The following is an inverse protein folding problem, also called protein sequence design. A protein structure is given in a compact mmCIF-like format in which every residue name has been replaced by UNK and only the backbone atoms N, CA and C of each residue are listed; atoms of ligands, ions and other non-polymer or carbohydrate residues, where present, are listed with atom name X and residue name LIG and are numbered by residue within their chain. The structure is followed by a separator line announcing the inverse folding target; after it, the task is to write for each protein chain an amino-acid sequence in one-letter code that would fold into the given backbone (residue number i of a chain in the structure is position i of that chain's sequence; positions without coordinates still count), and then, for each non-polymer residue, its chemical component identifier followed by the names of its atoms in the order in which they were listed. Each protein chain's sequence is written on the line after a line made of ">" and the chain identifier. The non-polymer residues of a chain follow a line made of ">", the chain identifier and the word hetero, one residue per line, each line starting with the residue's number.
data_IF_686827707482
#
_entry.id   IF_686827707482
#
_cell.length_a   1.000
_cell.length_b   1.000
_cell.length_c   1.000
_cell.angle_alpha   90.00
_cell.angle_beta   90.00
_cell.angle_gamma   90.00
#
_symmetry.space_group_name_H-M   'P 1'
#
loop_
_entity.id
_entity.type
_entity.pdbx_description
1 polymer ?
#
# COMPACT_ATOMS: atom_id res chain seq x y z
N UNK A 1 12.92 -21.10 -13.75
CA UNK A 1 12.35 -22.59 -12.51
C UNK A 1 13.04 -23.45 -12.87
N UNK A 2 13.88 -24.42 -11.57
CA UNK A 2 14.51 -24.79 -11.55
C UNK A 2 13.56 -25.87 -10.72
N UNK A 3 13.75 -27.22 -11.57
CA UNK A 3 13.28 -28.37 -11.30
C UNK A 3 14.20 -29.72 -10.23
N UNK A 4 14.30 -29.61 -9.15
CA UNK A 4 15.20 -30.33 -8.47
C UNK A 4 14.44 -31.76 -8.02
N UNK A 5 15.78 -33.03 -8.59
CA UNK A 5 14.94 -34.02 -8.20
C UNK A 5 15.70 -34.68 -7.66
N UNK A 6 14.81 -36.20 -6.66
CA UNK A 6 15.43 -36.53 -5.48
C UNK A 6 16.99 -37.25 -6.08
N UNK A 7 17.80 -37.60 -5.08
CA UNK A 7 18.77 -38.17 -5.10
C UNK A 7 18.72 -39.76 -5.59
N UNK A 8 17.30 -40.36 -5.88
CA UNK A 8 17.48 -41.54 -6.39
C UNK A 8 16.33 -41.98 -7.70
N UNK A 9 16.23 -40.20 -8.21
CA UNK A 9 15.52 -40.31 -9.34
C UNK A 9 15.96 -41.10 -10.74
N UNK A 10 14.92 -41.94 -11.16
CA UNK A 10 14.96 -42.45 -12.15
C UNK A 10 15.28 -41.60 -13.46
N UNK A 11 15.96 -42.21 -14.63
CA UNK A 11 15.82 -41.67 -15.70
C UNK A 11 15.08 -41.33 -16.44
N UNK A 12 13.72 -42.38 -16.20
CA UNK A 12 12.25 -42.24 -16.49
C UNK A 12 11.41 -41.10 -16.16
N UNK A 13 11.74 -41.08 -14.82
CA UNK A 13 11.37 -39.48 -13.82
C UNK A 13 12.05 -38.44 -14.68
N UNK A 14 13.07 -38.28 -14.19
CA UNK A 14 13.49 -37.13 -15.04
C UNK A 14 13.10 -36.67 -16.58
N UNK A 15 12.72 -37.86 -17.38
CA UNK A 15 12.01 -37.68 -18.74
C UNK A 15 10.98 -37.34 -18.74
N UNK A 16 10.28 -37.59 -17.81
CA UNK A 16 8.86 -37.65 -17.71
C UNK A 16 8.46 -35.95 -17.32
N UNK A 17 9.59 -35.23 -16.44
CA UNK A 17 9.90 -34.30 -16.18
C UNK A 17 10.26 -33.10 -17.52
N UNK A 18 10.78 -33.64 -18.23
CA UNK A 18 11.30 -32.79 -19.46
C UNK A 18 10.30 -32.51 -20.54
N UNK A 19 9.68 -33.99 -20.35
CA UNK A 19 8.43 -33.87 -21.56
C UNK A 19 7.09 -33.02 -20.89
N UNK A 20 6.53 -33.04 -19.43
CA UNK A 20 5.78 -32.05 -18.86
C UNK A 20 6.20 -30.83 -19.53
N UNK A 21 7.52 -30.11 -19.15
CA UNK A 21 8.04 -28.95 -19.50
C UNK A 21 7.66 -28.56 -21.08
N UNK A 22 8.23 -29.67 -21.55
CA UNK A 22 7.96 -29.12 -22.92
C UNK A 22 6.57 -29.24 -23.67
N UNK A 23 5.31 -29.89 -23.17
CA UNK A 23 4.35 -29.50 -23.45
C UNK A 23 3.59 -28.46 -22.96
N UNK A 24 4.63 -27.57 -21.68
CA UNK A 24 4.19 -26.11 -21.31
C UNK A 24 4.48 -24.81 -21.93
N UNK A 25 5.22 -25.69 -23.27
CA UNK A 25 5.61 -24.73 -24.22
C UNK A 25 6.98 -24.52 -23.67
N UNK A 26 7.93 -24.64 -22.93
CA UNK A 26 9.34 -24.27 -22.58
C UNK A 26 10.43 -25.12 -22.95
N UNK A 27 11.57 -24.85 -23.15
CA UNK A 27 12.66 -26.07 -23.13
C UNK A 27 12.90 -26.24 -21.79
N UNK A 28 13.29 -27.42 -21.87
CA UNK A 28 13.86 -28.11 -20.37
C UNK A 28 15.66 -28.33 -20.99
N UNK A 29 16.39 -28.16 -19.31
CA UNK A 29 17.78 -28.40 -19.64
C UNK A 29 17.93 -29.47 -18.91
N UNK A 30 18.05 -30.74 -18.31
CA UNK A 30 18.83 -31.62 -17.49
C UNK A 30 19.93 -31.03 -16.94
N UNK A 31 20.28 -31.18 -15.61
CA UNK A 31 21.92 -30.37 -15.59
C UNK A 31 22.25 -31.78 -14.45
N UNK A 32 23.22 -33.09 -14.76
CA UNK A 32 23.19 -34.25 -13.91
C UNK A 32 24.16 -33.35 -12.15
N UNK A 33 24.29 -33.41 -11.63
CA UNK A 33 24.84 -32.72 -10.37
C UNK A 33 26.02 -34.28 -9.58
N UNK A 34 26.41 -33.67 -9.12
CA UNK A 34 27.69 -34.87 -7.81
C UNK A 34 26.16 -36.21 -7.21
N UNK A 35 25.08 -35.57 -6.49
CA UNK A 35 24.32 -36.25 -5.88
C UNK A 35 22.67 -36.14 -6.68
N UNK A 36 22.30 -35.33 -7.26
CA UNK A 36 21.21 -35.12 -7.77
C UNK A 36 21.29 -34.42 -9.31
N UNK A 37 20.08 -34.90 -10.13
CA UNK A 37 19.56 -33.92 -11.10
C UNK A 37 18.91 -33.09 -11.15
N UNK A 38 19.18 -31.86 -11.52
CA UNK A 38 18.30 -30.74 -11.72
C UNK A 38 17.69 -30.58 -12.97
N UNK A 39 16.37 -30.01 -13.15
CA UNK A 39 16.12 -29.92 -14.74
C UNK A 39 15.32 -28.44 -15.00
N UNK A 40 16.35 -27.58 -15.53
CA UNK A 40 16.57 -25.91 -15.90
C UNK A 40 14.96 -25.83 -16.73
N UNK A 41 13.81 -25.07 -15.88
CA UNK A 41 13.16 -24.59 -17.27
C UNK A 41 13.15 -23.38 -17.85
N UNK A 42 14.22 -22.93 -19.32
CA UNK A 42 13.91 -21.93 -20.09
C UNK A 42 12.72 -21.13 -21.16
N UNK A 43 13.05 -20.01 -21.34
CA UNK A 43 11.89 -19.83 -22.52
C UNK A 43 11.30 -19.04 -21.83
N UNK A 44 10.99 -18.94 -20.54
CA UNK A 44 9.83 -17.93 -19.75
C UNK A 44 10.21 -16.61 -19.65
N UNK A 45 9.29 -16.02 -19.86
CA UNK A 45 9.06 -14.15 -19.47
C UNK A 45 9.10 -13.98 -18.09
N UNK A 46 8.44 -14.83 -17.07
CA UNK A 46 7.64 -14.76 -15.98
C UNK A 46 7.82 -15.81 -15.09
N UNK A 47 7.08 -15.57 -14.08
CA UNK A 47 7.09 -17.04 -13.23
C UNK A 47 6.16 -17.63 -13.73
N UNK A 48 6.68 -19.66 -14.05
CA UNK A 48 5.70 -20.43 -14.11
C UNK A 48 5.18 -21.15 -13.21
N UNK A 49 3.76 -21.23 -13.07
CA UNK A 49 2.85 -22.36 -12.66
C UNK A 49 3.84 -23.58 -12.56
N UNK A 50 4.14 -24.07 -11.57
CA UNK A 50 4.53 -25.13 -11.41
C UNK A 50 3.79 -26.56 -10.75
N UNK A 51 2.88 -26.71 -11.19
CA UNK A 51 1.46 -27.43 -10.44
C UNK A 51 1.76 -28.54 -11.42
N UNK A 52 1.59 -28.47 -12.71
CA UNK A 52 1.98 -29.37 -13.44
C UNK A 52 3.03 -30.33 -12.88
N UNK A 53 3.86 -29.96 -12.05
CA UNK A 53 5.13 -30.72 -12.02
C UNK A 53 5.68 -31.27 -10.83
N UNK A 54 4.94 -30.40 -9.56
CA UNK A 54 4.92 -30.47 -7.99
C UNK A 54 4.78 -31.69 -7.61
N UNK A 55 4.03 -32.48 -8.10
CA UNK A 55 3.46 -33.81 -7.56
C UNK A 55 4.05 -35.01 -8.48
N UNK A 56 4.74 -34.94 -9.37
CA UNK A 56 5.40 -35.98 -10.15
C UNK A 56 6.24 -36.58 -8.78
N UNK A 57 6.52 -38.04 -9.59
CA UNK A 57 7.68 -38.86 -9.04
C UNK A 57 8.75 -38.26 -9.00
N UNK A 58 9.66 -38.63 -7.96
CA UNK A 58 10.73 -38.43 -8.13
C UNK A 58 11.58 -36.67 -8.22
N UNK A 59 10.50 -36.62 -8.45
CA UNK A 59 10.83 -34.31 -7.63
C UNK A 59 10.91 -34.45 -6.42
N UNK A 60 12.13 -33.60 -6.34
CA UNK A 60 11.77 -33.74 -4.84
C UNK A 60 11.39 -31.41 -4.41
N UNK A 61 11.41 -30.41 -5.10
CA UNK A 61 11.46 -29.42 -5.05
C UNK A 61 11.20 -28.70 -6.17
N UNK A 62 10.98 -27.51 -6.50
CA UNK A 62 10.50 -26.69 -7.15
C UNK A 62 11.08 -25.14 -6.89
N UNK A 63 12.56 -24.68 -7.23
CA UNK A 63 12.73 -23.43 -7.27
C UNK A 63 12.08 -22.38 -8.63
N UNK A 64 11.77 -21.32 -8.02
CA UNK A 64 11.12 -20.54 -8.61
C UNK A 64 12.22 -19.06 -8.90
N UNK A 65 13.30 -18.91 -9.80
CA UNK A 65 14.20 -17.98 -9.65
C UNK A 65 13.79 -16.86 -10.70
N UNK A 66 12.66 -16.54 -10.98
CA UNK A 66 11.75 -15.07 -11.44
C UNK A 66 11.11 -15.23 -10.61
N UNK A 67 10.60 -13.78 -10.23
CA UNK A 67 9.79 -12.94 -9.35
C UNK A 67 8.38 -13.25 -9.96
N UNK A 68 7.39 -13.44 -9.02
CA UNK A 68 6.27 -14.28 -9.07
C UNK A 68 5.48 -12.54 -9.54
N UNK A 69 5.88 -11.10 -9.33
CA UNK A 69 5.12 -9.96 -10.31
C UNK A 69 6.69 -9.40 -11.09
N UNK A 70 5.85 -9.00 -12.08
CA UNK A 70 6.91 -8.25 -13.59
C UNK A 70 6.41 -6.68 -13.41
N UNK A 71 5.26 -6.07 -13.59
CA UNK A 71 5.48 -4.87 -13.69
C UNK A 71 5.43 -3.77 -12.24
N UNK A 72 5.27 -4.18 -10.90
CA UNK A 72 5.62 -3.76 -10.29
C UNK A 72 7.38 -3.73 -9.76
N UNK A 73 8.39 -4.69 -10.77
CA UNK A 73 9.40 -4.50 -10.63
C UNK A 73 10.40 -3.59 -10.84
N UNK A 74 11.01 -3.15 -10.61
CA UNK A 74 12.36 -2.18 -10.58
C UNK A 74 13.21 -3.24 -12.09
N UNK A 75 13.18 -4.05 -12.18
CA UNK A 75 13.76 -5.13 -13.44
C UNK A 75 12.72 -4.40 -14.85
N UNK A 76 11.12 -4.06 -14.29
CA UNK A 76 10.62 -3.40 -15.74
C UNK A 76 10.76 -2.08 -15.66
N UNK A 77 10.73 -1.28 -14.55
CA UNK A 77 11.27 0.06 -14.67
C UNK A 77 12.00 0.60 -13.30
N UNK A 78 13.19 1.40 -13.75
CA UNK A 78 14.59 1.50 -12.85
C UNK A 78 14.10 2.62 -12.26
N UNK A 79 13.68 3.92 -12.93
CA UNK A 79 13.20 4.98 -11.96
C UNK A 79 12.10 5.27 -11.12
N UNK A 80 12.24 6.01 -10.11
CA UNK A 80 10.43 6.00 -9.64
C UNK A 80 9.26 6.32 -10.44
N UNK A 81 8.39 5.58 -9.69
CA UNK A 81 7.36 5.88 -10.31
C UNK A 81 6.69 7.27 -9.48
N UNK A 82 6.11 8.71 -10.19
CA UNK A 82 5.57 9.54 -9.70
C UNK A 82 4.34 9.74 -9.84
N UNK A 83 3.25 9.13 -8.66
CA UNK A 83 1.87 9.43 -8.33
C UNK A 83 1.63 10.65 -7.74
N UNK A 84 0.89 11.41 -8.79
CA UNK A 84 0.42 12.43 -8.82
C UNK A 84 -1.46 12.80 -8.28
N UNK A 85 -1.60 12.62 -7.26
CA UNK A 85 -3.26 12.81 -7.03
C UNK A 85 -4.11 14.04 -7.16
N UNK A 86 -2.95 15.79 -6.95
CA UNK A 86 -3.81 16.64 -7.27
C UNK A 86 -2.53 17.60 -7.64
N UNK A 87 -2.69 18.57 -8.89
CA UNK A 87 -1.48 20.16 -8.95
C UNK A 87 -1.11 19.85 -7.51
N UNK A 88 0.45 19.65 -7.40
CA UNK A 88 1.23 19.79 -6.36
C UNK A 88 1.49 18.94 -5.53
N UNK A 89 0.81 17.70 -5.52
CA UNK A 89 0.54 16.90 -4.49
C UNK A 89 0.76 15.58 -5.24
N UNK A 90 1.94 14.85 -5.07
CA UNK A 90 2.83 13.93 -6.00
C UNK A 90 3.67 12.75 -4.75
N UNK A 91 3.72 11.71 -4.91
CA UNK A 91 4.25 10.59 -4.38
C UNK A 91 5.36 10.24 -5.10
N UNK A 92 6.41 9.57 -4.39
CA UNK A 92 7.69 8.89 -5.20
C UNK A 92 8.83 10.26 -5.66
N UNK A 93 8.36 11.47 -5.40
CA UNK A 93 9.65 12.46 -5.88
C UNK A 93 10.42 12.67 -4.13
N UNK A 94 11.04 13.83 -5.19
CA UNK A 94 12.08 14.80 -3.38
C UNK A 94 11.20 14.87 -2.24
N UNK A 95 9.54 15.45 -2.30
CA UNK A 95 8.85 15.40 -1.29
C UNK A 95 8.47 14.30 -0.52
N UNK A 96 7.81 14.97 0.56
CA UNK A 96 6.82 13.70 1.66
C UNK A 96 5.70 14.26 1.23
N UNK A 97 4.51 13.39 1.57
CA UNK A 97 3.20 13.95 1.39
C UNK A 97 2.76 13.25 2.71
N UNK A 98 1.74 14.61 3.12
CA UNK A 98 0.95 14.50 4.47
C UNK A 98 -0.16 13.95 4.39
N UNK A 99 -1.07 12.80 4.26
CA UNK A 99 -2.37 12.52 4.52
C UNK A 99 -2.78 12.51 6.16
N UNK A 100 -4.02 13.49 6.21
CA UNK A 100 -4.14 13.74 7.50
C UNK A 100 -5.96 14.00 7.19
N UNK A 101 -7.01 13.42 8.49
CA UNK A 101 -7.84 13.76 8.66
C UNK A 101 -8.90 12.34 9.61
N UNK A 102 -9.75 12.64 10.04
CA UNK A 102 -10.57 11.36 10.78
C UNK A 102 -10.61 10.27 10.69
N UNK A 103 -10.49 9.06 11.02
CA UNK A 103 -10.85 7.97 10.46
C UNK A 103 -12.07 7.62 9.76
N UNK A 104 -13.49 7.87 10.15
CA UNK A 104 -14.38 8.03 9.82
C UNK A 104 -15.17 9.41 9.38
N UNK A 105 -16.41 10.24 8.28
CA UNK A 105 -16.37 11.21 8.56
C UNK A 105 -17.79 10.92 9.50
N UNK A 106 -18.18 11.72 10.19
CA UNK A 106 -19.39 11.69 11.01
C UNK A 106 -20.36 12.66 11.11
N UNK A 107 -19.64 14.01 11.10
CA UNK A 107 -20.79 14.79 10.78
C UNK A 107 -20.30 16.11 9.98
N UNK A 108 -20.99 17.26 9.25
CA UNK A 108 -20.20 18.17 8.66
C UNK A 108 -19.61 19.06 9.29
N UNK A 109 -19.75 19.65 10.87
CA UNK A 109 -18.67 20.21 11.68
C UNK A 109 -17.52 19.73 12.05
N UNK A 110 -17.60 18.13 12.36
CA UNK A 110 -16.61 17.37 12.66
C UNK A 110 -15.93 17.66 11.59
N UNK A 111 -15.87 16.70 10.22
CA UNK A 111 -15.31 16.70 8.90
C UNK A 111 -14.36 18.01 8.55
N UNK A 112 -15.58 19.88 8.34
CA UNK A 112 -14.67 20.29 8.11
C UNK A 112 -13.92 21.23 9.18
N UNK A 113 -14.63 20.90 10.76
CA UNK A 113 -13.18 21.22 11.45
C UNK A 113 -11.87 20.35 11.42
N UNK A 114 -12.08 19.31 11.03
CA UNK A 114 -10.32 18.44 11.17
C UNK A 114 -9.88 18.50 9.79
N UNK A 115 -11.09 19.15 8.90
CA UNK A 115 -9.54 19.63 7.47
C UNK A 115 -9.38 20.84 7.40
N UNK A 116 -9.53 21.93 8.44
CA UNK A 116 -9.21 23.20 8.59
C UNK A 116 -8.29 22.86 9.52
N UNK A 117 -8.32 22.21 10.52
CA UNK A 117 -6.89 21.89 11.02
C UNK A 117 -6.03 21.35 10.99
N UNK A 118 -6.24 20.32 9.34
CA UNK A 118 -4.85 19.60 9.21
C UNK A 118 -4.27 20.19 8.07
N UNK A 119 -5.15 21.16 7.54
CA UNK A 119 -4.93 22.17 6.34
C UNK A 119 -3.40 23.37 6.92
N UNK A 120 -4.27 23.46 8.04
CA UNK A 120 -3.20 25.09 8.81
C UNK A 120 -2.43 24.56 9.55
N UNK A 121 -2.14 23.40 9.64
CA UNK A 121 -1.18 22.28 10.85
C UNK A 121 -0.21 22.01 9.46
N UNK A 122 -0.44 22.22 7.86
CA UNK A 122 0.68 21.56 6.54
C UNK A 122 0.23 20.14 6.10
N UNK A 123 -0.97 19.67 6.24
CA UNK A 123 -1.37 18.45 5.54
C UNK A 123 -1.25 18.67 4.05
N UNK A 124 -1.06 17.65 3.18
CA UNK A 124 -1.26 17.61 1.89
C UNK A 124 -2.46 17.33 1.15
N UNK A 125 -3.32 16.65 1.60
CA UNK A 125 -4.16 15.72 1.81
C UNK A 125 -5.05 15.64 2.65
N UNK A 126 -6.29 15.55 2.42
CA UNK A 126 -7.84 14.92 3.80
C UNK A 126 -7.64 13.25 3.70
N UNK A 127 -7.48 12.80 4.45
CA UNK A 127 -8.37 10.97 4.17
C UNK A 127 -9.52 11.43 5.30
N UNK A 128 -10.75 10.40 4.91
CA UNK A 128 -11.51 10.15 5.87
C UNK A 128 -12.18 9.24 5.10
N UNK A 129 -13.04 8.42 6.01
CA UNK A 129 -13.84 7.04 5.74
C UNK A 129 -15.10 7.49 5.33
N UNK A 130 -15.98 7.37 4.49
CA UNK A 130 -17.29 7.69 4.49
C UNK A 130 -17.95 6.38 4.27
N UNK A 131 -17.31 5.18 3.95
CA UNK A 131 -17.85 3.68 4.53
C UNK A 131 -16.62 3.49 5.66
N UNK A 132 -17.32 2.16 5.94
CA UNK A 132 -16.39 1.60 7.55
C UNK A 132 -16.52 0.40 7.48
N UNK A 133 -15.42 -0.37 7.08
CA UNK A 133 -15.42 -1.97 7.12
C UNK A 133 -15.51 -2.27 8.63
N UNK A 134 -16.32 -3.13 8.98
CA UNK A 134 -16.73 -3.12 10.59
C UNK A 134 -16.59 -5.19 10.82
N UNK A 135 -16.21 -5.60 11.78
CA UNK A 135 -16.33 -6.91 12.21
C UNK A 135 -17.15 -7.09 12.84
N UNK A 136 -18.42 -5.97 13.46
CA UNK A 136 -19.55 -5.90 13.92
C UNK A 136 -20.37 -5.08 13.12
N UNK A 137 -21.82 -5.90 13.01
CA UNK A 137 -22.70 -5.29 12.09
C UNK A 137 -23.33 -4.07 13.24
N UNK A 138 -22.95 -4.28 14.31
CA UNK A 138 -23.82 -3.09 14.99
C UNK A 138 -22.99 -1.67 15.30
N UNK A 139 -21.48 -2.00 14.80
CA UNK A 139 -20.64 -0.41 15.07
C UNK A 139 -20.89 0.29 13.98
N UNK A 140 -20.39 1.66 13.64
CA UNK A 140 -20.50 2.54 13.34
C UNK A 140 -20.44 1.84 11.34
N UNK A 141 -21.49 2.06 10.73
CA UNK A 141 -20.93 1.92 9.33
C UNK A 141 -20.66 2.75 8.36
N UNK A 142 -20.19 3.99 9.03
CA UNK A 142 -20.11 5.30 7.75
C UNK A 142 -21.04 6.09 7.30
N UNK A 143 -21.07 6.89 6.75
CA UNK A 143 -22.36 8.01 6.20
C UNK A 143 -22.50 7.39 5.08
N UNK A 144 -21.90 6.61 3.95
CA UNK A 144 -22.29 6.03 2.56
C UNK A 144 -22.08 7.37 2.13
N UNK A 145 -22.65 7.59 0.98
CA UNK A 145 -22.35 8.42 -0.21
C UNK A 145 -22.51 10.01 0.79
N UNK A 146 -23.54 10.00 1.66
CA UNK A 146 -23.69 11.75 2.64
C UNK A 146 -22.28 12.18 2.72
N UNK A 147 -21.46 10.66 3.53
CA UNK A 147 -20.14 11.04 3.67
C UNK A 147 -18.91 11.51 2.81
N UNK A 148 -19.40 11.19 1.35
CA UNK A 148 -18.74 11.87 0.41
C UNK A 148 -18.46 13.01 -0.09
N UNK A 149 -20.44 13.48 0.23
CA UNK A 149 -20.73 14.59 -0.37
C UNK A 149 -20.46 15.66 0.78
N UNK A 150 -20.16 15.35 2.10
CA UNK A 150 -19.11 16.33 3.03
C UNK A 150 -17.88 16.39 2.58
N UNK A 151 -17.09 15.29 2.46
CA UNK A 151 -15.65 15.21 2.01
C UNK A 151 -15.52 15.96 0.58
N UNK A 152 -16.21 16.00 -0.46
CA UNK A 152 -16.43 16.93 -1.15
C UNK A 152 -16.76 18.63 -0.69
N UNK A 153 -17.30 18.98 0.33
CA UNK A 153 -17.37 20.40 1.10
C UNK A 153 -16.19 20.67 1.45
N UNK A 154 -15.52 19.89 2.01
CA UNK A 154 -14.29 19.87 2.53
C UNK A 154 -13.06 20.11 2.09
N UNK A 155 -13.07 19.63 1.20
CA UNK A 155 -12.22 20.32 -0.38
C UNK A 155 -12.50 21.28 -0.79
N UNK A 156 -13.96 21.43 -0.85
CA UNK A 156 -13.62 23.35 -1.95
C UNK A 156 -13.54 24.05 -0.59
N UNK A 157 -13.60 23.89 0.71
CA UNK A 157 -13.50 24.89 1.66
C UNK A 157 -11.89 24.81 2.07
N UNK A 158 -11.27 23.49 1.67
CA UNK A 158 -9.48 23.76 2.09
C UNK A 158 -8.75 23.63 1.21
N UNK A 159 -9.18 23.09 -0.12
CA UNK A 159 -8.67 22.59 -1.65
C UNK A 159 -7.93 21.98 -1.00
N UNK A 160 -7.61 20.49 0.22
CA UNK A 160 -6.90 19.69 0.34
C UNK A 160 -7.43 18.17 -0.79
N UNK A 161 -6.89 17.52 -1.49
CA UNK A 161 -7.53 16.15 -2.54
C UNK A 161 -8.10 15.08 -1.41
N UNK A 162 -8.95 14.26 -2.39
CA UNK A 162 -10.05 13.40 -0.84
C UNK A 162 -8.78 12.63 -1.28
N UNK A 163 -8.62 11.42 -0.21
CA UNK A 163 -8.30 10.31 0.12
C UNK A 163 -9.14 9.71 1.29
N UNK A 164 -9.84 8.49 -0.12
CA UNK A 164 -11.19 7.91 0.70
C UNK A 164 -11.06 6.30 0.37
N UNK A 165 -11.93 5.72 0.89
CA UNK A 165 -11.60 3.94 0.66
C UNK A 165 -12.81 3.92 -0.05
N UNK A 166 -12.69 2.60 -0.93
CA UNK A 166 -13.71 1.41 -1.41
C UNK A 166 -13.53 0.34 -0.66
N UNK A 167 -14.71 -0.34 -0.65
CA UNK A 167 -15.26 -1.79 -0.08
C UNK A 167 -15.27 -2.55 -0.99
N UNK A 168 -15.73 -2.52 -2.02
CA UNK A 168 -16.53 -2.81 -2.94
C UNK A 168 -16.37 -2.53 -4.41
N UNK A 169 -16.76 -3.23 -5.47
CA UNK A 169 -16.57 -3.19 -6.89
C UNK A 169 -17.63 -1.53 -7.06
N UNK A 170 -18.67 -1.56 -6.73
CA UNK A 170 -19.81 -0.93 -6.68
C UNK A 170 -19.88 0.46 -6.24
N UNK A 171 -18.95 0.11 -4.80
CA UNK A 171 -18.55 1.56 -3.90
C UNK A 171 -17.23 1.70 -5.04
N UNK A 172 -16.58 1.65 -5.43
CA UNK A 172 -14.88 1.91 -5.95
C UNK A 172 -15.73 2.91 -6.83
N UNK A 173 -16.65 2.66 -7.81
CA UNK A 173 -17.38 3.52 -8.58
C UNK A 173 -18.11 4.86 -8.32
N UNK A 174 -18.32 4.71 -7.29
CA UNK A 174 -19.39 5.72 -6.76
C UNK A 174 -17.92 6.36 -6.03
N UNK A 175 -16.52 6.12 -5.01
CA UNK A 175 -15.90 6.43 -4.61
C UNK A 175 -15.08 7.42 -5.51
N UNK A 176 -14.81 6.98 -6.57
CA UNK A 176 -14.20 7.54 -8.10
C UNK A 176 -14.67 9.00 -7.87
N UNK A 177 -15.96 9.08 -8.64
CA UNK A 177 -16.79 10.23 -8.53
C UNK A 177 -16.28 11.40 -7.54
N UNK A 178 -15.89 10.92 -6.55
CA UNK A 178 -15.24 12.13 -5.45
C UNK A 178 -14.15 12.08 -4.84
N UNK A 179 -13.57 10.93 -4.58
CA UNK A 179 -12.11 10.82 -4.37
C UNK A 179 -11.19 11.18 -5.79
N UNK A 180 -9.92 11.96 -5.01
CA UNK A 180 -8.98 12.28 -5.97
C UNK A 180 -7.45 11.22 -5.91
N UNK A 181 -7.79 10.14 -4.52
CA UNK A 181 -6.74 9.06 -4.66
C UNK A 181 -7.86 7.80 -3.67
N UNK A 182 -8.81 6.76 -4.43
CA UNK A 182 -8.94 5.49 -3.87
C UNK A 182 -8.14 4.42 -3.14
N UNK A 183 -8.26 4.52 -1.82
CA UNK A 183 -7.70 4.06 -1.15
C UNK A 183 -8.53 2.52 -1.50
N UNK A 184 -7.46 1.23 -1.01
CA UNK A 184 -7.73 0.30 -0.95
C UNK A 184 -7.87 -0.22 0.69
N UNK A 185 -8.30 -0.72 1.75
CA UNK A 185 -8.06 -1.37 3.18
C UNK A 185 -7.19 -2.95 3.21
N UNK A 186 -7.08 -2.59 4.01
CA UNK A 186 -5.60 -3.75 4.30
C UNK A 186 -6.78 -5.18 4.17
N UNK A 187 -7.83 -5.06 4.48
CA UNK A 187 -8.76 -6.32 4.35
C UNK A 187 -8.99 -6.80 2.94
N UNK A 188 -9.35 -5.84 1.95
CA UNK A 188 -9.53 -5.65 0.93
C UNK A 188 -7.55 -5.69 0.06
N UNK A 189 -6.83 -6.03 0.63
CA UNK A 189 -5.83 -6.20 -0.56
C UNK A 189 -5.36 -7.22 -0.87
N UNK A 190 -6.65 -8.50 -0.71
CA UNK A 190 -6.43 -9.74 -1.69
C UNK A 190 -7.94 -9.83 -2.38
N UNK A 191 -8.43 -8.89 -2.22
CA UNK A 191 -10.03 -8.74 -2.95
C UNK A 191 -9.47 -8.57 -4.08
N UNK A 192 -9.03 -9.52 -5.55
CA UNK A 192 -8.77 -9.17 -6.70
C UNK A 192 -9.90 -8.65 -7.87
N UNK A 193 -10.92 -8.79 -7.28
CA UNK A 193 -12.17 -8.82 -7.99
C UNK A 193 -12.20 -6.54 -8.12
N UNK A 194 -11.72 -6.61 -6.76
CA UNK A 194 -12.20 -5.23 -6.45
C UNK A 194 -10.67 -4.03 -7.08
N UNK A 195 -9.19 -5.13 -6.85
CA UNK A 195 -8.30 -4.09 -7.64
C UNK A 195 -8.31 -4.15 -8.92
N UNK A 196 -9.06 -5.28 -9.82
CA UNK A 196 -9.04 -5.15 -10.89
C UNK A 196 -10.41 -3.85 -11.67
N UNK A 197 -10.94 -3.66 -10.76
CA UNK A 197 -11.83 -2.70 -10.72
C UNK A 197 -11.71 -1.21 -10.77
N UNK A 198 -11.08 -0.76 -9.22
CA UNK A 198 -10.19 0.08 -9.09
C UNK A 198 -9.32 0.32 -10.42
N UNK A 199 -8.18 -1.10 -11.06
CA UNK A 199 -7.07 -0.92 -11.95
C UNK A 199 -8.28 0.20 -13.81
N UNK A 200 -9.30 -0.05 -13.77
CA UNK A 200 -9.88 -0.18 -14.77
C UNK A 200 -10.22 1.58 -14.88
N UNK A 201 -11.01 1.46 -12.91
CA UNK A 201 -11.29 3.43 -13.05
C UNK A 201 -9.97 3.88 -13.37
N UNK A 202 -8.38 3.98 -13.78
CA UNK A 202 -7.62 4.51 -13.73
C UNK A 202 -7.34 5.49 -13.09
N UNK A 203 -7.81 5.89 -11.53
CA UNK A 203 -7.06 6.87 -10.55
C UNK A 203 -6.69 6.59 -10.09
N UNK A 204 -5.90 7.60 -9.16
CA UNK A 204 -4.61 6.81 -8.11
C UNK A 204 -4.97 6.00 -7.00
N UNK A 205 -4.49 4.85 -7.03
CA UNK A 205 -4.41 4.14 -5.69
C UNK A 205 -3.69 4.08 -4.62
N UNK A 206 -4.26 4.30 -3.49
CA UNK A 206 -3.22 3.98 -2.11
C UNK A 206 -3.77 2.49 -1.58
N UNK A 207 -2.78 1.65 -1.99
CA UNK A 207 -2.98 0.13 -1.62
C UNK A 207 -2.33 -0.39 -0.27
N UNK A 208 -3.17 -0.58 0.91
CA UNK A 208 -2.93 -0.93 2.39
C UNK A 208 -2.42 -2.03 2.43
N UNK A 209 -1.11 -3.03 2.74
CA UNK A 209 -0.45 -4.08 3.20
C UNK A 209 -1.44 -4.90 4.01
N UNK A 210 -2.01 -5.83 3.62
CA UNK A 210 -3.14 -6.65 5.22
C UNK A 210 -2.11 -7.19 5.63
N UNK A 211 -2.66 -7.45 7.12
CA UNK A 211 -2.27 -7.53 8.71
C UNK A 211 -1.47 -8.76 8.33
N UNK A 212 -1.56 -10.25 7.60
CA UNK A 212 -1.03 -10.87 7.96
C UNK A 212 -0.23 -11.41 5.87
N UNK A 213 -0.10 -10.33 5.40
CA UNK A 213 0.84 -10.54 4.32
C UNK A 213 1.97 -9.92 4.19
N UNK A 214 2.85 -10.92 3.38
CA UNK A 214 4.02 -10.60 3.25
C UNK A 214 4.32 -9.29 2.06
N UNK A 215 5.62 -8.85 2.13
CA UNK A 215 5.82 -8.30 1.02
C UNK A 215 5.60 -8.27 -0.13
N UNK A 216 5.85 -9.40 -0.68
CA UNK A 216 5.60 -9.99 -1.64
C UNK A 216 3.96 -10.41 -2.17
N UNK A 217 3.03 -10.59 -0.91
CA UNK A 217 1.97 -10.53 -1.25
C UNK A 217 0.81 -9.35 -1.80
N UNK A 218 2.23 -8.35 -1.07
CA UNK A 218 1.39 -6.73 -1.80
C UNK A 218 1.92 -6.12 -2.71
N UNK A 219 3.00 -6.75 -3.37
CA UNK A 219 3.51 -6.65 -4.69
C UNK A 219 2.68 -7.04 -5.84
N UNK A 220 2.39 -8.53 -5.75
CA UNK A 220 1.14 -9.22 -6.24
C UNK A 220 -0.29 -8.43 -6.56
N UNK A 221 -0.66 -7.85 -5.32
CA UNK A 221 -2.14 -7.54 -5.42
C UNK A 221 -1.69 -5.82 -6.08
N UNK A 222 -0.41 -5.48 -6.11
CA UNK A 222 -0.44 -4.05 -6.37
C UNK A 222 0.03 -4.37 -8.45
N UNK A 223 0.33 -5.57 -8.95
CA UNK A 223 0.58 -6.07 -9.93
C UNK A 223 -0.62 -6.40 -10.52
N UNK A 224 -2.10 -6.67 -9.69
CA UNK A 224 -3.37 -6.87 -10.51
C UNK A 224 -4.15 -5.26 -11.00
N UNK A 225 -3.10 -4.31 -9.93
CA UNK A 225 -4.15 -3.30 -10.62
C UNK A 225 -3.04 -2.34 -12.01
N UNK A 226 -1.58 -2.63 -12.03
CA UNK A 226 -1.03 -2.41 -12.89
C UNK A 226 -1.46 -3.13 -14.27
N UNK A 227 -1.76 -4.89 -13.89
CA UNK A 227 -2.07 -5.05 -14.77
C UNK A 227 -3.62 -5.13 -15.74
N UNK A 228 -4.13 -4.17 -15.21
CA UNK A 228 -5.78 -3.21 -16.12
C UNK A 228 -5.44 -2.19 -16.71
N UNK A 229 -3.43 -1.64 -16.58
CA UNK A 229 -3.20 -0.28 -17.07
C UNK A 229 -2.95 0.44 -16.26
N UNK A 230 -3.52 0.54 -14.58
CA UNK A 230 -3.24 1.67 -14.02
C UNK A 230 -1.68 1.32 -13.11
N UNK A 231 -0.85 2.64 -13.84
CA UNK A 231 0.16 2.12 -13.03
C UNK A 231 0.54 3.54 -11.72
N UNK A 232 -1.10 4.03 -11.28
CA UNK A 232 -0.97 5.41 -10.24
C UNK A 232 -1.24 4.95 -8.83
N UNK A 233 -0.01 3.64 -8.57
CA UNK A 233 -0.29 3.16 -7.05
C UNK A 233 0.51 3.50 -6.17
N UNK A 234 0.15 3.60 -4.87
CA UNK A 234 1.09 3.93 -3.69
C UNK A 234 0.71 2.70 -3.02
N UNK A 235 1.87 2.32 -2.83
CA UNK A 235 1.95 1.27 -1.55
C UNK A 235 1.77 1.61 -0.04
N UNK A 236 1.52 1.16 0.85
CA UNK A 236 1.51 1.61 2.06
C UNK A 236 1.48 0.44 3.52
N UNK A 237 2.62 0.97 4.00
CA UNK A 237 2.62 -0.01 5.18
C UNK A 237 1.89 0.24 6.85
N UNK A 238 1.23 -0.53 7.06
CA UNK A 238 0.10 -0.04 8.17
C UNK A 238 -0.01 -1.34 9.57
N UNK A 239 1.22 -2.21 9.90
CA UNK A 239 1.43 -2.91 10.54
C UNK A 239 1.13 -4.20 10.38
N UNK A 240 1.80 -5.37 10.82
CA UNK A 240 0.94 -6.74 10.60
C UNK A 240 1.03 -7.60 11.78
N UNK A 241 0.16 -8.16 11.93
CA UNK A 241 -0.28 -9.43 13.00
C UNK A 241 1.35 -9.93 13.68
N UNK A 242 1.63 -9.81 14.81
CA UNK A 242 2.62 -10.30 15.62
C UNK A 242 1.80 -11.24 17.11
N UNK A 243 2.75 -11.69 17.43
CA UNK A 243 2.88 -12.32 18.89
C UNK A 243 2.43 -11.38 19.90
N UNK A 244 3.07 -10.54 19.70
CA UNK A 244 3.16 -8.98 21.08
C UNK A 244 1.67 -8.62 20.47
N UNK A 245 1.23 -8.53 22.12
CA UNK A 245 -0.03 -7.70 21.99
C UNK A 245 -0.29 -6.23 22.46
N UNK A 246 0.81 -5.99 23.00
CA UNK A 246 1.19 -4.71 23.60
C UNK A 246 0.52 -3.73 22.13
N UNK A 247 0.96 -3.60 21.04
CA UNK A 247 0.53 -2.96 20.07
C UNK A 247 -0.84 -3.56 19.72
N UNK A 248 -1.55 -3.00 18.48
CA UNK A 248 -2.42 -3.46 17.63
C UNK A 248 -1.85 -4.11 16.70
N UNK A 249 -1.14 -4.06 16.24
CA UNK A 249 -0.47 -4.67 15.00
C UNK A 249 1.11 -3.80 15.09
N UNK A 250 2.36 -5.01 14.63
CA UNK A 250 3.75 -4.34 14.14
C UNK A 250 3.85 -3.60 13.47
N UNK A 251 4.33 -2.12 13.30
CA UNK A 251 4.67 -1.45 12.57
C UNK A 251 5.73 -1.48 12.02
N UNK A 252 6.25 -2.46 10.57
CA UNK A 252 7.21 -3.09 9.80
C UNK A 252 8.09 -2.12 9.05
N UNK A 253 8.97 -1.04 9.58
CA UNK A 253 9.73 -0.03 9.13
C UNK A 253 10.41 -0.51 7.78
N UNK A 254 11.18 -1.96 8.37
CA UNK A 254 12.11 -2.21 7.35
C UNK A 254 11.50 -2.85 6.07
N UNK A 255 9.72 -2.71 6.15
CA UNK A 255 9.34 -2.74 4.81
C UNK A 255 9.40 -1.68 3.87
N UNK A 256 9.52 -0.42 4.44
CA UNK A 256 9.82 0.76 3.27
C UNK A 256 10.72 0.73 2.38
N UNK A 257 12.11 0.97 3.13
CA UNK A 257 13.47 0.21 2.15
C UNK A 257 13.83 -1.04 1.58
N UNK A 258 13.37 -2.21 1.98
CA UNK A 258 12.91 -3.35 0.98
C UNK A 258 11.90 -3.15 -0.65
N UNK A 259 10.95 -2.33 -0.22
CA UNK A 259 10.02 -2.10 -1.30
C UNK A 259 10.36 -1.20 -2.03
N UNK A 260 10.77 -0.45 -1.83
CA UNK A 260 11.46 0.62 -2.09
C UNK A 260 12.77 0.23 -3.53
N UNK A 261 13.66 -0.61 -2.83
CA UNK A 261 14.61 -2.02 -3.75
C UNK A 261 13.90 -2.63 -4.55
N UNK A 262 12.78 -3.30 -4.18
CA UNK A 262 11.89 -4.40 -5.05
C UNK A 262 11.21 -3.45 -6.38
N UNK A 263 10.59 -2.71 -5.82
CA UNK A 263 9.85 -1.95 -6.55
C UNK A 263 10.06 -0.23 -7.07
N UNK A 264 9.47 0.09 -8.10
CA UNK A 264 9.54 1.79 -8.92
C UNK A 264 8.35 2.55 -8.09
N UNK A 265 7.27 1.64 -7.23
CA UNK A 265 6.30 1.87 -6.35
C UNK A 265 6.35 2.98 -5.60
N UNK A 266 5.78 3.99 -5.46
CA UNK A 266 6.03 5.19 -3.99
C UNK A 266 5.51 4.34 -2.87
N UNK A 267 5.97 4.30 -1.65
CA UNK A 267 5.89 3.49 -0.39
C UNK A 267 5.84 4.88 0.67
N UNK A 268 4.75 4.63 1.29
CA UNK A 268 4.23 5.59 2.72
C UNK A 268 3.79 4.59 4.09
N UNK A 269 4.03 5.46 5.07
CA UNK A 269 3.14 4.90 6.22
C UNK A 269 2.31 5.15 7.09
N UNK A 270 1.08 4.06 7.51
CA UNK A 270 0.10 4.53 8.50
C UNK A 270 0.47 3.87 10.09
N UNK A 271 0.88 5.30 10.47
CA UNK A 271 1.91 4.31 12.07
C UNK A 271 0.31 4.48 13.09
N UNK A 272 -0.78 5.77 12.14
CA UNK A 272 -2.49 5.25 13.62
C UNK A 272 -2.72 3.82 13.49
N UNK A 273 -2.62 3.07 12.70
CA UNK A 273 -2.82 1.57 12.10
C UNK A 273 -2.10 0.63 12.84
N UNK A 274 -0.61 1.49 11.98
CA UNK A 274 0.35 0.29 12.44
C UNK A 274 0.56 -0.06 14.11
N UNK A 275 0.48 0.85 14.98
CA UNK A 275 0.29 0.86 16.60
C UNK A 275 -1.28 0.78 16.74
N UNK A 276 -1.63 1.54 16.74
CA UNK A 276 -3.66 1.68 17.26
C UNK A 276 -3.41 2.40 18.65
N UNK A 277 -2.06 3.33 18.69
CA UNK A 277 -1.92 4.09 20.44
C UNK A 277 -1.36 4.96 19.75
N UNK A 278 -2.28 6.45 20.18
CA UNK A 278 -2.19 7.65 19.97
C UNK A 278 -0.38 8.25 19.95
N UNK A 279 0.13 7.97 21.61
CA UNK A 279 0.98 8.19 22.14
C UNK A 279 2.23 7.47 20.89
N UNK A 280 1.99 6.49 20.41
CA UNK A 280 2.94 5.99 19.08
C UNK A 280 2.67 6.67 17.89
N UNK A 281 1.96 7.16 17.54
CA UNK A 281 2.14 7.66 16.27
C UNK A 281 2.94 8.80 15.78
N UNK A 282 3.55 9.46 17.03
CA UNK A 282 4.35 10.65 16.15
C UNK A 282 5.37 9.69 16.15
N UNK A 283 6.18 9.04 17.28
CA UNK A 283 7.67 8.76 16.83
C UNK A 283 7.75 7.62 15.82
N UNK A 284 6.85 6.80 15.14
CA UNK A 284 6.23 5.85 14.69
C UNK A 284 6.26 6.65 12.99
N UNK A 285 5.35 7.93 12.58
CA UNK A 285 5.67 8.70 11.55
C UNK A 285 7.00 9.18 11.03
N UNK A 286 7.81 10.05 12.53
CA UNK A 286 9.15 10.52 12.49
C UNK A 286 10.13 9.10 11.95
N UNK A 287 10.01 7.90 12.39
CA UNK A 287 10.99 6.46 12.05
C UNK A 287 10.50 5.92 10.57
N UNK A 288 9.05 6.45 9.98
CA UNK A 288 8.67 6.12 8.57
C UNK A 288 9.56 6.67 7.53
N UNK A 289 9.26 8.24 7.68
CA UNK A 289 10.05 9.61 7.17
C UNK A 289 11.80 9.23 6.81
N UNK A 290 12.09 8.38 8.17
CA UNK A 290 13.58 8.73 7.78
C UNK A 290 14.26 7.56 7.87
N UNK A 291 13.27 6.10 7.66
CA UNK A 291 12.81 4.81 6.50
C UNK A 291 12.95 5.59 5.52
N UNK A 292 13.10 6.75 4.74
CA UNK A 292 12.39 7.05 3.06
C UNK A 292 11.08 7.00 2.75
N UNK A 293 10.15 6.50 3.57
CA UNK A 293 8.98 6.64 3.17
C UNK A 293 8.84 8.35 2.25
N UNK A 294 7.74 7.56 1.09
CA UNK A 294 7.21 8.92 0.38
C UNK A 294 6.50 9.81 0.79
N UNK A 295 5.33 9.84 2.11
CA UNK A 295 4.47 10.27 3.04
C UNK A 295 4.36 9.49 3.78
N UNK A 296 3.48 10.12 4.67
CA UNK A 296 2.47 9.80 5.85
C UNK A 296 0.94 9.63 6.09
N UNK A 297 0.10 8.84 6.17
CA UNK A 297 -0.81 8.98 6.49
C UNK A 297 -1.53 8.47 8.04
N UNK A 298 -2.19 9.58 8.71
CA UNK A 298 -2.43 9.73 10.20
C UNK A 298 -3.95 10.25 10.44
N UNK A 299 -4.10 9.38 11.28
CA UNK A 299 -5.63 9.95 12.01
C UNK A 299 -5.77 10.90 12.78
N UNK A 300 -6.08 12.07 12.25
CA UNK A 300 -6.46 13.17 13.13
C UNK A 300 -8.01 13.13 13.33
N UNK A 301 -8.62 13.94 14.99
CA UNK A 301 -9.80 13.93 15.02
C UNK A 301 -10.17 15.57 15.71
N UNK A 302 -11.05 16.53 15.94
CA UNK A 302 -10.87 17.11 16.87
C UNK A 302 -11.23 17.05 18.16
N UNK A 303 -12.08 16.12 18.14
CA UNK A 303 -12.35 15.25 19.92
C UNK A 303 -12.23 13.82 19.81
N UNK A 304 -10.75 13.38 20.03
CA UNK A 304 -10.94 11.70 19.40
C UNK A 304 -11.38 10.64 20.34
N UNK A 305 -11.60 11.90 21.80
CA UNK A 305 -12.54 11.04 22.84
C UNK A 305 -13.84 10.58 22.58
N UNK A 306 -14.44 11.28 21.64
CA UNK A 306 -15.65 11.10 21.07
C UNK A 306 -15.49 10.86 19.78
N UNK A 307 -14.78 9.94 19.11
CA UNK A 307 -14.65 9.63 17.93
C UNK A 307 -15.58 8.52 17.93
N UNK A 308 -16.67 8.04 17.01
CA UNK A 308 -17.84 6.93 16.04
C UNK A 308 -16.29 5.94 16.00
N UNK A 309 -15.11 6.12 15.82
CA UNK A 309 -13.80 4.96 15.25
C UNK A 309 -13.16 5.68 15.60
N UNK A 310 -12.33 4.42 15.96
CA UNK A 310 -10.53 4.61 16.18
C UNK A 310 -10.20 5.62 17.02
N UNK A 311 -10.93 6.18 18.02
CA UNK A 311 -10.32 7.33 18.81
C UNK A 311 -9.18 7.33 19.58
N UNK A 312 -8.84 6.21 20.08
CA UNK A 312 -7.23 5.72 20.84
C UNK A 312 -6.34 5.82 19.96
N UNK A 313 -6.26 5.74 18.95
CA UNK A 313 -4.88 5.66 17.78
C UNK A 313 -4.92 6.99 17.11
N UNK A 314 -5.91 8.20 16.91
CA UNK A 314 -6.33 9.45 16.35
C UNK A 314 -5.34 10.75 16.77
N UNK A 315 -4.80 11.29 16.50
CA UNK A 315 -3.75 13.10 17.55
C UNK A 315 -5.34 13.71 17.20
N UNK A 316 -4.70 14.45 18.40
CA UNK A 316 -5.44 16.05 18.42
C UNK A 316 -4.89 16.97 17.81
N UNK A 317 -5.51 18.00 16.98
CA UNK A 317 -5.04 18.65 16.38
C UNK A 317 -3.33 19.56 16.80
N UNK A 318 -3.46 19.51 17.66
CA UNK A 318 -2.00 20.43 18.54
C UNK A 318 -0.99 19.09 18.07
N UNK A 319 -1.44 18.25 18.54
CA UNK A 319 -0.12 16.87 18.55
C UNK A 319 -0.31 16.44 16.72
N UNK A 320 -0.74 16.94 16.30
CA UNK A 320 -0.72 16.55 14.42
C UNK A 320 0.19 17.74 14.31
N UNK A 321 -0.12 19.54 14.66
CA UNK A 321 0.79 20.26 14.48
C UNK A 321 2.13 20.28 14.81
N UNK A 322 2.17 19.52 16.39
CA UNK A 322 3.91 19.08 16.43
C UNK A 322 4.28 18.11 15.55
N UNK A 323 3.62 17.33 15.28
CA UNK A 323 4.45 16.25 14.03
C UNK A 323 4.96 16.77 13.05
N UNK A 324 4.10 17.43 12.41
CA UNK A 324 4.94 18.18 11.16
C UNK A 324 5.64 19.80 11.03
N UNK A 325 6.22 20.28 12.30
CA UNK A 325 7.11 20.35 13.07
C UNK A 325 8.46 19.22 13.07
N UNK A 326 8.25 18.25 13.22
CA UNK A 326 9.59 17.11 13.80
C UNK A 326 9.49 16.59 12.64
N UNK A 327 8.81 16.10 11.79
CA UNK A 327 8.50 15.83 10.08
C UNK A 327 9.55 16.56 9.25
N UNK A 328 9.59 18.43 9.71
CA UNK A 328 10.32 18.91 8.81
C UNK A 328 11.13 18.96 9.02
N UNK A 329 11.79 19.01 9.95
CA UNK A 329 13.17 18.25 10.64
C UNK A 329 13.77 17.31 10.15
N UNK A 330 12.90 16.13 10.54
CA UNK A 330 13.90 15.08 10.09
C UNK A 330 13.57 15.01 8.29
N UNK A 331 13.15 15.77 7.80
CA UNK A 331 12.85 15.79 5.96
C UNK A 331 14.36 16.37 5.57
N UNK A 332 14.64 17.71 6.21
CA UNK A 332 16.04 18.15 6.23
C UNK A 332 16.68 17.26 6.62
N UNK A 333 17.20 16.58 7.02
CA UNK A 333 18.30 15.78 8.01
C UNK A 333 18.71 14.44 6.95
N UNK A 334 17.55 14.16 6.37
CA UNK A 334 17.69 13.70 5.16
C UNK A 334 17.36 13.81 3.56
N UNK A 335 17.69 15.04 3.36
CA UNK A 335 17.59 15.61 2.12
C UNK A 335 16.88 15.84 1.28
N UNK A 336 15.35 15.76 2.21
CA UNK A 336 13.73 15.66 1.53
C UNK A 336 13.30 17.25 2.16
N UNK A 337 11.91 17.12 1.70
CA UNK A 337 11.32 18.39 2.15
C UNK A 337 9.59 17.88 2.40
N UNK A 338 8.94 18.54 3.06
CA UNK A 338 7.24 18.55 2.75
C UNK A 338 7.21 18.79 1.61
N UNK A 339 5.83 18.05 1.26
CA UNK A 339 5.13 19.12 -0.32
C UNK A 339 4.15 20.26 0.30
N UNK A 340 4.40 21.36 -0.23
CA UNK A 340 3.53 22.40 -0.13
C UNK A 340 1.52 21.92 0.41
N UNK A 341 1.59 22.62 1.11
CA UNK A 341 -0.13 22.36 1.57
C UNK A 341 -0.66 23.13 0.21
N UNK A 342 -1.61 22.52 -0.36
CA UNK A 342 -2.56 23.23 -1.74
C UNK A 342 -3.12 24.30 -1.17
N UNK A 343 -3.09 25.09 -2.22
CA UNK A 343 -3.66 27.12 -1.90
C UNK A 343 -2.90 27.79 -0.79
N UNK A 344 -1.99 27.53 -0.41
CA UNK A 344 -1.19 28.39 0.18
C UNK A 344 0.68 28.71 -0.63
N UNK A 345 0.08 29.98 -1.48
CA UNK A 345 0.87 30.35 -2.36
C UNK A 345 2.72 30.59 -1.60
N UNK A 346 3.79 29.75 -1.96
CA UNK A 346 4.80 30.24 -0.60
C UNK A 346 5.34 31.16 -1.03
N UNK A 347 4.89 31.65 -0.04
CA UNK A 347 6.07 33.44 0.55
C UNK A 347 7.10 32.49 0.13
N UNK A 348 7.85 32.82 -0.92
CA UNK A 348 9.05 33.36 -0.92
C UNK A 348 9.95 34.30 -0.13
N UNK A 349 10.49 33.29 1.12
CA UNK A 349 11.44 35.09 2.19
C UNK A 349 12.20 35.50 0.59
N UNK A 350 12.85 36.17 1.07
CA UNK A 350 13.78 37.13 0.52
C UNK A 350 14.90 36.96 1.42
#
# INVERSE_FOLDING_TARGET
>A
MLVVMQNHATQAEIARVVEIIEEMGYSARPMPGETRTTVGLVGNDGRVDGSRIEGLPGVAEIIHVSKPYKQVSREWKSENTIVTIAPGVSFGGSEIVIIAGPCSVESEEQIISAARAVRDAGATALRGGAFKPRSSPYSFQGLGKRGLDLLALARRETGLPIVTEALDEEGAHLVAEYADCIQIGARNMQNYSLLRAVGRIGKPVLLKRGMAATITDLLMSAEYILAEGNGQVILCERGIRSFDTITRNLFDLTAIPIVQRLSHLPMIGDPSHGTGLRDKVIPMARAAVAAGADGVIVEVHPTPDRALSDGGQSLYPDQFARLIVELRAITNAIGRSLAPTPGTTAHAGV
#
